data_IF_010253962583
#
_entry.id   IF_010253962583
#
_cell.length_a   1.000
_cell.length_b   1.000
_cell.length_c   1.000
_cell.angle_alpha   90.00
_cell.angle_beta   90.00
_cell.angle_gamma   90.00
#
_symmetry.space_group_name_H-M   'P 1'
#
loop_
_entity.id
_entity.type
_entity.pdbx_description
1 polymer ?
#
# COMPACT_ATOMS: atom_id res chain seq x y z
N UNK A 1 -19.10 12.15 15.66
CA UNK A 1 -19.67 10.86 15.43
C UNK A 1 -19.02 10.19 14.29
N UNK A 2 -17.67 9.10 14.90
CA UNK A 2 -17.09 8.56 13.65
C UNK A 2 -18.58 8.12 12.76
N UNK A 3 -18.21 7.93 11.31
CA UNK A 3 -18.89 7.40 10.21
C UNK A 3 -18.72 5.69 10.19
N UNK A 4 -19.47 5.28 10.23
CA UNK A 4 -19.41 3.52 9.97
C UNK A 4 -19.61 3.33 8.52
N UNK A 5 -18.17 2.56 8.23
CA UNK A 5 -17.92 1.96 6.89
C UNK A 5 -18.91 1.52 6.55
N UNK A 6 -19.11 1.52 5.01
CA UNK A 6 -20.38 1.13 4.89
C UNK A 6 -20.58 -0.25 4.31
N UNK A 7 -21.20 -1.12 4.26
CA UNK A 7 -21.55 -2.90 4.48
C UNK A 7 -22.09 -3.60 4.13
N UNK A 8 -21.97 -4.57 3.50
CA UNK A 8 -23.18 -5.67 2.85
C UNK A 8 -22.53 -7.12 3.21
N UNK A 9 -23.53 -8.09 3.35
CA UNK A 9 -23.20 -9.48 3.77
C UNK A 9 -23.60 -10.31 2.46
N UNK A 10 -23.48 -11.51 2.64
CA UNK A 10 -23.44 -12.24 1.72
C UNK A 10 -23.82 -13.70 2.27
N UNK A 11 -25.29 -14.04 2.47
CA UNK A 11 -26.00 -15.36 3.22
C UNK A 11 -25.96 -16.39 2.50
N UNK A 12 -25.57 -17.28 2.33
CA UNK A 12 -25.55 -18.84 2.27
C UNK A 12 -24.98 -19.98 3.15
N UNK A 13 -25.66 -21.23 3.26
CA UNK A 13 -25.02 -22.17 3.37
C UNK A 13 -23.44 -22.66 3.31
N UNK A 14 -22.65 -23.41 3.89
CA UNK A 14 -21.08 -23.91 3.40
C UNK A 14 -21.40 -24.47 2.02
N UNK A 15 -20.45 -24.03 1.17
CA UNK A 15 -20.42 -25.02 -0.10
C UNK A 15 -21.20 -24.39 -1.22
N UNK A 16 -21.78 -23.47 -1.14
CA UNK A 16 -23.02 -22.87 -2.14
C UNK A 16 -22.26 -21.74 -3.05
N UNK A 17 -21.00 -21.62 -3.20
CA UNK A 17 -20.32 -20.95 -3.68
C UNK A 17 -19.92 -19.27 -3.23
N UNK A 18 -20.56 -18.95 -2.32
CA UNK A 18 -20.34 -17.53 -2.04
C UNK A 18 -18.55 -17.01 -2.06
N UNK A 19 -17.72 -18.08 -1.83
CA UNK A 19 -16.60 -17.46 -1.99
C UNK A 19 -16.39 -17.23 -3.83
N UNK A 20 -16.71 -17.89 -4.63
CA UNK A 20 -17.14 -17.80 -6.30
C UNK A 20 -17.77 -16.83 -6.60
N UNK A 21 -18.53 -15.99 -6.30
CA UNK A 21 -19.42 -15.11 -6.14
C UNK A 21 -18.49 -13.75 -5.85
N UNK A 22 -18.21 -13.97 -4.84
CA UNK A 22 -17.09 -12.27 -3.56
C UNK A 22 -16.23 -12.54 -5.15
N UNK A 23 -15.16 -13.52 -5.35
CA UNK A 23 -13.94 -13.28 -6.16
C UNK A 23 -13.89 -12.77 -7.83
N UNK A 24 -15.31 -13.05 -7.65
CA UNK A 24 -16.06 -12.43 -9.06
C UNK A 24 -16.40 -11.22 -9.11
N UNK A 25 -16.85 -10.73 -8.14
CA UNK A 25 -17.31 -9.37 -7.71
C UNK A 25 -16.42 -8.02 -6.92
N UNK A 26 -15.26 -8.87 -6.29
CA UNK A 26 -14.22 -8.23 -5.73
C UNK A 26 -13.70 -7.26 -7.15
N UNK A 27 -13.22 -8.01 -7.93
CA UNK A 27 -12.69 -7.41 -9.34
C UNK A 27 -13.77 -6.17 -10.03
N UNK A 28 -15.01 -6.30 -9.83
CA UNK A 28 -15.66 -5.31 -10.06
C UNK A 28 -15.87 -4.19 -9.17
N UNK A 29 -16.29 -4.32 -8.35
CA UNK A 29 -16.31 -2.90 -7.18
C UNK A 29 -15.05 -2.02 -7.36
N UNK A 30 -13.97 -2.70 -7.07
CA UNK A 30 -12.87 -2.57 -7.50
C UNK A 30 -12.47 -1.15 -8.66
N UNK A 31 -13.03 -1.63 -9.38
CA UNK A 31 -12.98 -1.39 -11.30
C UNK A 31 -13.57 -0.06 -10.77
N UNK A 32 -15.06 0.17 -9.94
CA UNK A 32 -15.13 1.13 -9.88
C UNK A 32 -15.20 2.12 -8.65
N UNK A 33 -13.62 1.95 -8.34
CA UNK A 33 -12.97 3.01 -7.55
C UNK A 33 -13.16 2.64 -5.99
N UNK A 34 -14.00 1.58 -5.86
CA UNK A 34 -13.69 1.14 -4.30
C UNK A 34 -12.62 0.59 -3.52
N UNK A 35 -12.20 0.93 -2.74
CA UNK A 35 -11.60 0.30 -1.37
C UNK A 35 -11.98 -0.67 -0.44
N UNK A 36 -11.72 -2.06 -0.74
CA UNK A 36 -12.44 -2.84 0.16
C UNK A 36 -12.06 -3.80 1.09
N UNK A 37 -13.37 -3.75 2.09
CA UNK A 37 -12.38 -4.52 2.64
C UNK A 37 -13.70 -5.69 3.24
N UNK A 38 -12.70 -6.78 4.20
CA UNK A 38 -13.41 -8.07 3.84
C UNK A 38 -13.34 -8.22 5.87
N UNK A 39 -14.63 -8.92 5.68
CA UNK A 39 -14.52 -9.43 7.44
C UNK A 39 -15.59 -10.86 7.03
N UNK A 40 -15.21 -11.98 7.36
CA UNK A 40 -15.17 -13.25 8.09
C UNK A 40 -15.22 -13.67 9.03
N UNK A 41 -16.74 -14.45 9.70
CA UNK A 41 -17.01 -15.04 10.78
C UNK A 41 -16.34 -16.79 10.52
N UNK A 42 -15.22 -16.92 11.27
CA UNK A 42 -15.35 -18.91 11.78
C UNK A 42 -15.95 -19.24 12.84
N UNK A 43 -16.78 -20.32 12.16
CA UNK A 43 -17.72 -21.12 13.92
C UNK A 43 -16.62 -21.62 14.09
N UNK A 44 -15.17 -21.63 14.13
CA UNK A 44 -14.24 -22.90 14.71
C UNK A 44 -13.12 -22.35 14.59
N UNK A 45 -12.13 -22.26 15.38
CA UNK A 45 -10.91 -21.64 16.15
C UNK A 45 -9.93 -21.54 14.57
N UNK A 46 -9.33 -20.29 14.47
CA UNK A 46 -8.62 -20.71 13.46
C UNK A 46 -7.55 -19.45 13.59
N UNK A 47 -6.32 -20.26 13.11
CA UNK A 47 -4.82 -19.63 13.39
C UNK A 47 -4.29 -19.18 11.68
N UNK A 48 -4.26 -18.31 11.98
CA UNK A 48 -3.46 -17.33 10.93
C UNK A 48 -1.44 -17.33 11.05
N UNK A 49 -1.17 -17.80 11.91
CA UNK A 49 0.83 -18.15 12.29
C UNK A 49 0.58 -19.68 12.01
N UNK A 50 2.03 -19.98 11.86
CA UNK A 50 2.67 -20.89 11.69
C UNK A 50 2.85 -21.90 13.33
N UNK A 51 2.57 -22.68 13.91
CA UNK A 51 3.30 -22.98 15.11
C UNK A 51 4.45 -23.29 15.18
N UNK A 52 5.12 -23.30 15.98
CA UNK A 52 6.66 -23.28 16.28
C UNK A 52 7.61 -22.26 15.62
N UNK A 53 7.08 -20.93 15.16
CA UNK A 53 7.60 -20.17 14.61
C UNK A 53 7.40 -19.07 15.51
N UNK A 54 8.32 -18.26 15.42
CA UNK A 54 8.62 -16.92 16.32
C UNK A 54 7.42 -16.35 16.79
N UNK A 55 6.62 -15.65 15.94
CA UNK A 55 5.59 -15.21 16.24
C UNK A 55 4.33 -15.89 16.99
N UNK A 56 4.38 -17.06 16.64
CA UNK A 56 3.71 -18.10 17.38
C UNK A 56 3.94 -18.49 18.40
N UNK A 57 5.22 -18.30 18.83
CA UNK A 57 5.95 -19.16 20.65
C UNK A 57 5.68 -17.41 21.09
N UNK A 58 5.82 -16.25 20.21
CA UNK A 58 5.27 -15.32 21.58
C UNK A 58 4.58 -14.87 22.01
N UNK A 59 3.08 -15.60 20.57
CA UNK A 59 1.95 -15.25 21.16
C UNK A 59 1.68 -16.14 22.19
N UNK A 60 1.97 -17.34 22.19
CA UNK A 60 1.71 -18.52 23.21
C UNK A 60 2.71 -18.36 24.48
N UNK A 61 3.79 -17.89 24.49
CA UNK A 61 4.03 -16.94 25.52
C UNK A 61 3.30 -16.12 26.30
N UNK A 62 2.27 -15.27 26.12
CA UNK A 62 1.44 -14.57 26.49
C UNK A 62 1.40 -13.10 25.70
N UNK A 63 2.01 -12.60 24.63
CA UNK A 63 2.04 -11.90 23.80
C UNK A 63 0.63 -11.14 24.01
N UNK A 64 -0.05 -10.36 24.21
CA UNK A 64 -1.81 -10.11 23.83
C UNK A 64 -2.16 -9.61 22.74
N UNK A 65 -1.12 -8.90 22.12
CA UNK A 65 -0.89 -8.57 20.59
C UNK A 65 0.32 -8.80 20.18
N UNK A 66 0.41 -9.31 18.87
CA UNK A 66 1.15 -9.41 17.96
C UNK A 66 1.24 -9.21 16.59
N UNK A 67 1.88 -7.81 16.51
CA UNK A 67 2.02 -7.15 15.20
C UNK A 67 3.32 -7.88 14.47
N UNK A 68 2.93 -8.02 13.40
CA UNK A 68 4.13 -8.97 12.16
C UNK A 68 4.03 -7.69 11.09
N UNK A 69 4.88 -7.15 10.64
CA UNK A 69 5.22 -6.08 10.08
C UNK A 69 5.85 -6.69 8.55
N UNK A 70 5.74 -6.25 7.05
CA UNK A 70 6.58 -6.38 6.15
C UNK A 70 6.71 -5.02 5.34
N UNK A 71 7.57 -4.78 4.40
CA UNK A 71 7.37 -3.58 3.65
C UNK A 71 5.83 -3.86 2.74
N UNK A 72 5.39 -4.99 2.13
CA UNK A 72 3.99 -4.97 1.83
C UNK A 72 2.33 -5.34 2.22
N UNK A 73 2.93 -5.50 3.93
CA UNK A 73 1.68 -5.93 4.32
C UNK A 73 1.93 -5.91 5.94
N UNK A 74 1.09 -5.84 6.53
CA UNK A 74 1.16 -6.28 8.20
C UNK A 74 0.11 -7.10 8.36
N UNK A 75 0.00 -7.78 9.79
CA UNK A 75 -0.74 -8.70 10.25
C UNK A 75 -0.97 -8.44 11.84
N UNK A 76 -1.99 -7.66 12.35
CA UNK A 76 -1.96 -7.77 14.13
C UNK A 76 -2.99 -9.11 14.10
N UNK A 77 -2.35 -9.56 14.91
CA UNK A 77 -2.87 -10.80 15.66
C UNK A 77 -3.08 -10.44 17.31
N UNK A 78 -4.46 -10.19 17.79
CA UNK A 78 -5.03 -9.95 19.10
C UNK A 78 -5.44 -11.02 19.55
N UNK A 79 -4.48 -11.07 21.16
CA UNK A 79 -5.35 -12.37 21.73
C UNK A 79 -6.29 -11.78 22.70
N UNK A 80 -7.61 -12.11 22.42
CA UNK A 80 -9.09 -12.17 22.99
C UNK A 80 -9.34 -10.50 22.98
N UNK A 81 -10.74 -10.39 23.34
CA UNK A 81 -11.66 -9.39 23.68
C UNK A 81 -11.40 -8.27 24.74
N UNK A 82 -11.81 -7.26 24.95
CA UNK A 82 -12.15 -6.97 26.54
C UNK A 82 -13.40 -7.84 27.14
N UNK A 83 -12.79 -7.88 28.54
CA UNK A 83 -14.17 -9.19 29.18
C UNK A 83 -15.39 -8.96 29.10
N UNK A 84 -16.23 -7.73 28.89
CA UNK A 84 -17.21 -7.64 28.77
C UNK A 84 -17.82 -7.97 26.78
N UNK A 85 -17.56 -8.05 26.33
CA UNK A 85 -17.00 -8.66 24.73
C UNK A 85 -16.84 -9.83 24.81
N UNK A 86 -15.78 -10.64 25.27
CA UNK A 86 -15.41 -12.00 25.68
C UNK A 86 -16.81 -13.25 26.35
N UNK A 87 -17.87 -12.43 27.22
CA UNK A 87 -18.73 -12.36 28.27
C UNK A 87 -20.31 -12.47 26.97
N UNK A 88 -19.66 -11.46 26.08
CA UNK A 88 -21.49 -11.75 25.08
C UNK A 88 -20.98 -12.71 24.12
N UNK A 89 -19.76 -12.90 23.90
CA UNK A 89 -19.43 -13.95 22.68
C UNK A 89 -19.44 -15.15 23.44
N UNK A 90 -19.32 -15.17 24.35
CA UNK A 90 -19.23 -17.01 24.54
C UNK A 90 -20.84 -16.94 25.03
N UNK A 91 -21.78 -15.87 25.82
CA UNK A 91 -23.07 -16.35 26.20
C UNK A 91 -23.71 -16.48 24.46
N UNK A 92 -23.57 -15.67 23.43
CA UNK A 92 -23.85 -15.94 22.09
C UNK A 92 -23.62 -16.96 21.30
N UNK A 93 -22.28 -17.57 21.15
CA UNK A 93 -21.78 -18.73 21.18
C UNK A 93 -22.77 -19.71 21.52
N UNK A 94 -23.01 -19.95 23.10
CA UNK A 94 -24.08 -20.88 23.74
C UNK A 94 -25.08 -20.89 23.35
N UNK A 95 -25.55 -19.99 22.98
CA UNK A 95 -27.35 -19.93 22.23
C UNK A 95 -27.49 -19.93 20.79
N UNK A 96 -26.17 -20.08 19.93
CA UNK A 96 -26.28 -20.15 18.48
C UNK A 96 -26.41 -18.95 17.66
N UNK A 97 -26.72 -17.44 18.89
CA UNK A 97 -26.77 -16.43 18.33
C UNK A 97 -24.87 -15.69 18.16
N UNK A 98 -25.18 -14.66 17.03
CA UNK A 98 -24.16 -13.92 16.85
C UNK A 98 -23.67 -12.66 18.59
N UNK A 99 -22.82 -11.98 18.63
CA UNK A 99 -22.65 -11.12 19.74
C UNK A 99 -22.24 -9.44 18.87
N UNK A 100 -23.79 -8.52 19.39
CA UNK A 100 -23.60 -7.38 18.69
C UNK A 100 -22.81 -7.00 18.57
N UNK A 101 -22.44 -6.44 19.88
CA UNK A 101 -21.19 -5.68 20.01
C UNK A 101 -19.67 -6.13 19.34
N UNK A 102 -19.45 -7.29 19.32
CA UNK A 102 -18.39 -7.96 18.53
C UNK A 102 -18.46 -7.29 17.07
N UNK A 103 -19.36 -7.49 16.55
CA UNK A 103 -19.65 -7.09 15.12
C UNK A 103 -19.30 -5.51 15.05
N UNK A 104 -19.63 -4.53 15.79
CA UNK A 104 -19.77 -3.44 15.20
C UNK A 104 -18.37 -3.30 15.92
N UNK A 105 -17.53 -3.69 17.00
CA UNK A 105 -16.20 -3.71 17.23
C UNK A 105 -15.57 -3.89 16.21
N UNK A 106 -15.61 -5.15 15.37
CA UNK A 106 -14.65 -5.54 14.25
C UNK A 106 -14.86 -4.34 13.30
N UNK A 107 -16.17 -4.23 13.39
CA UNK A 107 -15.66 -3.49 11.75
C UNK A 107 -15.79 -1.96 11.89
N UNK A 108 -15.56 -1.24 13.37
CA UNK A 108 -14.67 -0.36 13.85
C UNK A 108 -13.04 -0.15 13.81
N UNK A 109 -12.73 -1.35 13.57
CA UNK A 109 -11.34 -1.33 12.92
C UNK A 109 -10.93 -1.36 11.40
N UNK A 110 -11.84 -1.19 10.38
CA UNK A 110 -11.63 -0.67 9.49
C UNK A 110 -11.22 0.63 9.65
N UNK A 111 -10.11 1.21 8.78
CA UNK A 111 -9.90 2.52 8.42
C UNK A 111 -11.05 3.20 7.56
N UNK A 112 -11.89 4.18 7.69
CA UNK A 112 -12.96 4.98 6.72
C UNK A 112 -12.25 5.49 5.96
N UNK A 113 -10.71 5.78 5.84
CA UNK A 113 -10.21 6.84 5.41
C UNK A 113 -8.97 5.86 4.29
N UNK A 114 -9.41 4.59 4.14
CA UNK A 114 -8.36 3.75 3.43
C UNK A 114 -9.83 2.53 2.66
N UNK A 115 -10.89 2.34 3.86
CA UNK A 115 -11.66 1.45 3.47
C UNK A 115 -13.48 2.24 2.98
N UNK A 116 -13.88 1.64 2.06
CA UNK A 116 -14.99 2.72 1.79
C UNK A 116 -15.93 2.01 1.66
N UNK A 117 -16.03 0.13 1.16
CA UNK A 117 -16.80 -0.75 1.48
C UNK A 117 -16.64 -1.86 2.30
N UNK A 118 -17.33 -2.44 3.25
CA UNK A 118 -16.74 -3.97 4.08
C UNK A 118 -17.83 -5.14 3.59
N UNK A 119 -17.25 -6.27 2.54
CA UNK A 119 -17.85 -7.34 1.92
C UNK A 119 -17.97 -8.27 3.37
N UNK A 120 -19.20 -8.92 3.87
CA UNK A 120 -19.33 -9.49 4.83
C UNK A 120 -19.47 -11.13 4.62
N UNK A 121 -18.69 -12.28 5.27
CA UNK A 121 -19.06 -13.34 5.06
C UNK A 121 -19.65 -13.76 6.67
N UNK A 122 -20.71 -14.77 6.84
CA UNK A 122 -21.25 -14.74 7.96
C UNK A 122 -22.20 -13.85 8.78
N UNK A 123 -22.07 -13.99 10.39
CA UNK A 123 -22.46 -13.33 11.30
C UNK A 123 -24.64 -13.17 10.53
N UNK A 124 -24.91 -14.39 10.82
CA UNK A 124 -26.33 -14.19 10.91
C UNK A 124 -27.09 -13.82 11.69
N UNK A 125 -26.85 -12.78 12.98
CA UNK A 125 -27.67 -12.40 14.15
C UNK A 125 -27.14 -11.15 14.28
N UNK A 126 -26.35 -10.49 13.61
CA UNK A 126 -26.22 -9.17 13.45
C UNK A 126 -27.17 -8.42 13.04
N UNK A 127 -28.00 -6.95 13.03
CA UNK A 127 -28.58 -6.54 11.52
C UNK A 127 -27.27 -5.58 10.18
N UNK A 128 -27.83 -6.13 9.40
CA UNK A 128 -27.25 -5.32 7.98
C UNK A 128 -27.71 -5.63 7.08
N UNK A 129 -27.53 -5.26 5.82
CA UNK A 129 -28.18 -5.26 4.52
C UNK A 129 -27.13 -6.78 3.94
N UNK A 130 -28.18 -7.36 3.81
CA UNK A 130 -27.59 -9.02 3.15
C UNK A 130 -28.27 -8.85 1.69
N UNK A 131 -26.99 -9.95 0.78
CA UNK A 131 -27.59 -10.68 -0.30
C UNK A 131 -27.69 -12.32 -0.22
N UNK A 132 -28.88 -12.61 -0.55
CA UNK A 132 -28.64 -14.27 -0.49
C UNK A 132 -28.02 -14.72 -1.71
N UNK A 133 -27.37 -16.08 -1.35
CA UNK A 133 -26.69 -16.75 -2.47
C UNK A 133 -27.31 -17.70 -2.79
N UNK A 134 -28.18 -18.33 -3.84
CA UNK A 134 -28.86 -19.81 -3.82
C UNK A 134 -28.90 -20.27 -5.64
N UNK A 135 -28.26 -21.11 -5.53
CA UNK A 135 -27.53 -22.11 -6.32
C UNK A 135 -28.87 -23.56 -6.89
N UNK A 136 -28.75 -23.89 -7.01
CA UNK A 136 -29.87 -24.44 -8.04
C UNK A 136 -28.81 -26.20 -7.85
N UNK A 137 -27.39 -26.34 -8.19
CA UNK A 137 -26.25 -27.31 -8.35
C UNK A 137 -25.96 -27.61 -7.01
N UNK A 138 -26.35 -27.03 -5.97
CA UNK A 138 -25.30 -27.07 -4.88
C UNK A 138 -26.04 -28.27 -3.79
N UNK A 139 -27.39 -28.38 -3.82
CA UNK A 139 -28.68 -29.76 -3.20
C UNK A 139 -28.74 -28.75 -1.80
N UNK A 140 -28.40 -27.91 -1.11
CA UNK A 140 -28.39 -26.72 -0.35
C UNK A 140 -29.18 -25.87 -0.87
N UNK A 141 -30.69 -25.72 -0.18
CA UNK A 141 -31.40 -24.76 -0.36
C UNK A 141 -31.12 -23.49 0.63
N UNK A 142 -31.31 -22.34 -0.12
CA UNK A 142 -31.27 -21.69 1.24
C UNK A 142 -32.55 -21.22 1.11
N UNK A 143 -33.32 -21.09 2.87
CA UNK A 143 -34.58 -21.45 3.10
C UNK A 143 -35.15 -19.98 3.57
N UNK A 144 -34.38 -19.53 3.93
CA UNK A 144 -34.35 -17.89 4.87
C UNK A 144 -34.65 -16.61 4.03
N UNK A 145 -35.49 -16.79 2.98
CA UNK A 145 -35.73 -15.95 2.30
C UNK A 145 -36.80 -14.85 3.29
N UNK A 146 -37.30 -15.09 4.08
CA UNK A 146 -37.76 -13.88 5.09
C UNK A 146 -37.36 -13.48 6.10
N UNK A 147 -35.93 -13.08 6.11
CA UNK A 147 -34.93 -12.80 7.02
C UNK A 147 -35.24 -10.84 6.18
N UNK A 148 -35.45 -10.16 7.29
CA UNK A 148 -35.76 -8.55 6.88
C UNK A 148 -34.47 -7.92 6.60
N UNK A 149 -33.15 -8.40 6.70
CA UNK A 149 -31.77 -7.60 6.38
C UNK A 149 -31.58 -8.05 4.82
N UNK A 150 -32.17 -8.97 4.06
CA UNK A 150 -32.18 -9.50 2.88
C UNK A 150 -32.77 -8.36 2.18
N UNK A 151 -31.97 -8.00 1.09
CA UNK A 151 -32.47 -6.72 0.17
C UNK A 151 -32.15 -7.40 -1.12
N UNK A 152 -31.68 -8.23 -1.51
CA UNK A 152 -31.42 -9.21 -2.66
C UNK A 152 -31.07 -10.52 -2.39
N UNK A 153 -31.81 -11.48 -3.87
CA UNK A 153 -31.18 -13.11 -3.83
C UNK A 153 -30.01 -12.88 -5.15
N UNK A 154 -29.06 -13.20 -5.13
CA UNK A 154 -28.35 -14.02 -6.66
C UNK A 154 -28.48 -15.44 -6.43
N UNK A 155 -29.04 -15.50 -7.64
CA UNK A 155 -29.21 -16.79 -8.31
C UNK A 155 -29.38 -17.39 -9.30
N UNK A 156 -29.00 -18.25 -9.86
CA UNK A 156 -29.22 -19.25 -11.21
C UNK A 156 -30.65 -19.88 -11.52
N UNK A 157 -31.87 -19.50 -10.24
CA UNK A 157 -33.08 -20.56 -10.49
C UNK A 157 -33.90 -19.22 -10.15
N UNK A 158 -34.26 -17.91 -10.52
CA UNK A 158 -35.00 -17.09 -10.27
C UNK A 158 -37.08 -17.41 -9.94
N UNK A 159 -37.07 -18.59 -10.56
CA UNK A 159 -38.01 -19.13 -10.00
C UNK A 159 -38.53 -19.90 -8.79
N UNK A 160 -37.64 -20.15 -8.39
CA UNK A 160 -36.94 -21.02 -7.21
C UNK A 160 -37.22 -19.83 -5.97
N UNK A 161 -36.90 -18.82 -6.39
CA UNK A 161 -36.52 -17.45 -5.30
C UNK A 161 -38.10 -16.91 -4.92
N UNK A 162 -38.94 -17.29 -3.67
CA UNK A 162 -40.47 -17.23 -3.51
C UNK A 162 -40.03 -15.48 -3.19
N UNK A 163 -41.28 -14.85 -3.09
CA UNK A 163 -41.59 -13.39 -2.75
C UNK A 163 -40.96 -12.47 -3.62
N UNK A 164 -40.91 -10.74 -3.04
CA UNK A 164 -40.88 -9.81 -4.34
C UNK A 164 -39.33 -9.03 -3.78
N UNK A 165 -38.40 -9.93 -3.46
CA UNK A 165 -36.67 -9.66 -3.57
C UNK A 165 -36.69 -9.61 -4.88
N UNK A 166 -35.06 -8.54 -4.78
CA UNK A 166 -34.61 -8.41 -6.19
C UNK A 166 -34.23 -9.66 -6.43
N UNK A 167 -34.11 -10.43 -7.65
CA UNK A 167 -33.26 -11.65 -8.41
C UNK A 167 -32.29 -10.90 -9.15
N UNK A 168 -31.10 -11.41 -8.88
CA UNK A 168 -29.57 -11.07 -9.37
C UNK A 168 -29.25 -12.01 -9.55
N UNK A 169 -28.77 -12.29 -11.52
CA UNK A 169 -28.19 -13.39 -12.12
C UNK A 169 -26.85 -13.64 -11.29
N UNK A 170 -26.61 -14.63 -10.86
CA UNK A 170 -25.14 -15.23 -10.65
C UNK A 170 -23.81 -14.90 -11.66
N UNK A 171 -24.75 -15.22 -12.68
CA UNK A 171 -23.39 -14.74 -14.27
C UNK A 171 -22.83 -13.73 -14.01
N UNK A 172 -24.07 -12.35 -13.71
CA UNK A 172 -23.62 -10.65 -13.70
C UNK A 172 -23.31 -10.37 -12.76
N UNK A 173 -21.90 -10.05 -12.52
CA UNK A 173 -21.06 -9.53 -10.95
C UNK A 173 -21.60 -7.88 -11.13
N UNK A 174 -21.73 -7.84 -12.35
CA UNK A 174 -21.81 -5.82 -12.85
C UNK A 174 -23.01 -5.87 -12.42
N UNK A 175 -24.08 -6.65 -12.34
CA UNK A 175 -25.36 -5.91 -12.28
C UNK A 175 -25.63 -6.40 -10.42
N UNK A 176 -24.77 -7.28 -9.90
CA UNK A 176 -24.52 -7.26 -8.62
C UNK A 176 -24.21 -5.87 -7.89
N UNK A 177 -23.12 -5.85 -8.56
CA UNK A 177 -21.97 -4.03 -7.65
C UNK A 177 -22.87 -2.95 -7.94
N UNK A 178 -24.04 -3.18 -9.34
CA UNK A 178 -24.72 -1.57 -9.66
C UNK A 178 -26.11 -1.98 -8.50
N UNK A 179 -26.28 -3.04 -8.43
CA UNK A 179 -27.65 -2.88 -7.24
C UNK A 179 -26.78 -2.62 -5.63
N UNK A 180 -25.39 -3.33 -5.34
CA UNK A 180 -24.67 -2.90 -3.93
C UNK A 180 -24.62 -1.06 -3.99
N UNK A 181 -23.82 -0.75 -5.02
CA UNK A 181 -23.57 0.34 -4.98
C UNK A 181 -25.06 2.13 -4.87
N UNK A 182 -26.13 0.84 -5.28
CA UNK A 182 -27.25 2.22 -5.41
C UNK A 182 -28.17 1.59 -4.15
N UNK A 183 -27.61 0.42 -3.55
CA UNK A 183 -29.01 0.28 -2.49
C UNK A 183 -28.79 1.27 -1.63
N UNK A 184 -29.73 2.07 -0.49
CA UNK A 184 -29.85 2.67 0.19
C UNK A 184 -29.44 2.43 1.42
N UNK A 185 -29.74 0.95 1.94
CA UNK A 185 -29.05 0.31 3.07
C UNK A 185 -27.99 -0.09 3.25
N UNK A 186 -26.84 0.18 2.07
CA UNK A 186 -25.34 -0.41 2.14
C UNK A 186 -24.74 1.20 2.19
N UNK A 187 -24.96 2.03 2.49
CA UNK A 187 -24.24 3.31 3.29
C UNK A 187 -23.55 4.30 3.02
N UNK A 188 -23.42 4.11 1.28
CA UNK A 188 -22.68 4.54 0.23
C UNK A 188 -23.14 5.95 0.11
N UNK A 189 -22.31 6.89 0.69
CA UNK A 189 -22.74 8.58 0.15
C UNK A 189 -22.46 8.53 -1.46
N UNK A 190 -23.53 9.51 -2.11
CA UNK A 190 -23.60 9.79 -3.18
C UNK A 190 -22.51 11.21 -3.82
N UNK A 191 -22.37 11.76 -2.51
CA UNK A 191 -21.14 12.78 -2.69
C UNK A 191 -19.68 13.17 -2.79
N UNK A 192 -19.36 12.26 -2.11
CA UNK A 192 -17.98 12.23 -2.33
C UNK A 192 -17.12 11.52 -3.68
N UNK A 193 -17.34 12.11 -5.12
CA UNK A 193 -16.33 12.14 -5.85
C UNK A 193 -14.97 11.08 -5.31
N UNK A 194 -14.71 9.98 -5.42
CA UNK A 194 -13.87 8.85 -4.63
C UNK A 194 -12.51 9.99 -5.61
N UNK A 195 -12.04 10.41 -4.69
CA UNK A 195 -10.57 11.68 -5.09
C UNK A 195 -10.02 9.98 -5.87
N UNK A 196 -9.35 10.08 -7.02
CA UNK A 196 -8.61 9.42 -7.51
C UNK A 196 -8.08 8.24 -6.75
N UNK A 197 -8.01 7.21 -6.43
CA UNK A 197 -7.84 6.72 -5.46
C UNK A 197 -7.39 5.34 -5.85
N UNK A 198 -5.46 5.60 -6.22
CA UNK A 198 -4.82 4.99 -6.73
C UNK A 198 -4.61 3.90 -5.67
N UNK A 199 -5.18 2.57 -6.14
CA UNK A 199 -5.32 1.27 -5.30
C UNK A 199 -4.27 0.77 -4.43
N UNK A 200 -4.50 0.31 -3.36
CA UNK A 200 -3.64 -0.69 -2.76
C UNK A 200 -2.51 -1.94 -3.08
N UNK A 201 -3.17 -1.97 -4.36
CA UNK A 201 -2.80 -3.00 -5.69
C UNK A 201 -1.86 -2.62 -6.38
N UNK A 202 -2.15 -0.95 -6.54
CA UNK A 202 -1.00 -0.22 -6.71
C UNK A 202 0.65 -0.43 -6.73
N UNK A 203 0.69 -0.61 -5.88
CA UNK A 203 1.83 -1.25 -4.75
C UNK A 203 2.87 -2.15 -5.55
N UNK A 204 2.33 -3.18 -6.51
CA UNK A 204 3.45 -4.03 -7.37
C UNK A 204 4.27 -2.75 -8.64
N UNK A 205 5.48 -3.20 -8.98
CA UNK A 205 5.91 -2.54 -9.55
C UNK A 205 5.22 -3.30 -10.79
N UNK A 206 4.99 -4.58 -10.92
CA UNK A 206 4.06 -5.14 -12.09
C UNK A 206 2.88 -4.43 -12.43
N UNK A 207 2.29 -3.42 -11.89
CA UNK A 207 1.24 -2.29 -12.66
C UNK A 207 1.41 -1.22 -12.76
N UNK A 208 2.20 -0.60 -13.09
CA UNK A 208 3.92 -0.02 -13.47
C UNK A 208 2.70 0.67 -14.91
N UNK A 209 2.18 1.51 -15.06
CA UNK A 209 1.53 2.76 -16.34
C UNK A 209 2.48 2.38 -17.40
N UNK A 210 1.97 2.11 -18.63
CA UNK A 210 2.64 2.13 -19.46
C UNK A 210 3.87 3.28 -19.88
N UNK A 211 2.79 4.78 -20.06
CA UNK A 211 3.35 5.89 -20.04
C UNK A 211 4.11 6.04 -19.91
N UNK A 212 5.37 6.82 -19.96
CA UNK A 212 7.04 7.16 -19.13
C UNK A 212 6.05 8.60 -18.01
N UNK A 213 5.16 9.23 -18.52
CA UNK A 213 5.19 10.92 -17.38
C UNK A 213 3.99 10.03 -16.51
N UNK A 214 3.39 8.74 -16.60
CA UNK A 214 2.38 8.22 -15.66
C UNK A 214 3.23 7.08 -14.26
N UNK A 215 4.71 6.66 -15.55
CA UNK A 215 5.59 5.96 -14.00
C UNK A 215 6.03 6.87 -13.84
N UNK A 216 6.43 8.41 -14.41
CA UNK A 216 7.57 8.97 -13.69
C UNK A 216 6.57 9.25 -11.82
N UNK A 217 5.33 9.81 -12.42
CA UNK A 217 4.72 10.28 -11.38
C UNK A 217 4.11 9.06 -9.84
N UNK A 218 4.44 7.51 -10.90
CA UNK A 218 3.57 6.93 -10.17
C UNK A 218 4.75 6.35 -9.22
N UNK A 219 6.33 6.13 -9.61
CA UNK A 219 7.09 5.96 -8.84
C UNK A 219 7.80 7.14 -7.65
N UNK A 220 7.77 8.61 -8.38
CA UNK A 220 7.76 9.53 -7.49
C UNK A 220 6.62 9.77 -6.33
N UNK A 221 5.65 9.34 -6.29
CA UNK A 221 4.86 8.85 -5.49
C UNK A 221 4.78 7.29 -4.56
N UNK A 222 5.50 6.50 -4.98
CA UNK A 222 6.32 5.89 -4.24
C UNK A 222 6.86 5.95 -3.32
N UNK A 223 8.26 6.62 -3.67
CA UNK A 223 9.06 7.51 -2.75
C UNK A 223 8.56 7.88 -1.67
N UNK A 224 7.53 8.72 -1.60
CA UNK A 224 6.91 9.53 -0.75
C UNK A 224 5.81 8.31 0.32
N UNK A 225 5.17 7.44 -0.26
CA UNK A 225 4.39 6.66 0.44
C UNK A 225 4.98 5.50 1.27
N UNK A 226 6.44 5.05 0.82
CA UNK A 226 7.13 4.51 1.68
C UNK A 226 8.01 5.58 2.15
N UNK A 227 8.23 6.52 2.88
CA UNK A 227 8.74 7.29 3.51
C UNK A 227 9.94 7.32 3.23
N UNK A 228 10.32 7.55 1.78
CA UNK A 228 11.67 8.04 1.38
C UNK A 228 11.68 9.40 1.10
N UNK A 229 10.82 9.77 0.90
CA UNK A 229 10.21 11.56 0.66
C UNK A 229 9.18 11.80 1.43
N UNK A 230 9.04 13.00 1.76
CA UNK A 230 8.42 13.77 2.86
C UNK A 230 8.04 14.90 2.11
N UNK A 231 6.28 15.67 2.26
CA UNK A 231 6.00 16.73 1.76
C UNK A 231 6.53 17.19 0.54
N UNK A 232 7.17 18.01 -0.04
CA UNK A 232 8.04 18.27 -1.27
C UNK A 232 9.80 17.66 -1.47
N UNK A 233 10.13 16.97 -0.53
CA UNK A 233 11.20 16.90 -0.85
C UNK A 233 11.61 15.82 -2.06
N UNK A 234 12.77 15.72 -2.55
CA UNK A 234 12.80 14.86 -4.19
C UNK A 234 12.65 15.17 -4.84
N UNK A 235 12.88 14.55 -5.83
CA UNK A 235 12.46 14.85 -7.56
C UNK A 235 12.92 13.39 -8.55
N UNK A 236 12.15 13.61 -9.66
CA UNK A 236 12.69 12.63 -10.02
C UNK A 236 12.36 12.53 -11.79
N UNK A 237 13.19 12.32 -13.05
CA UNK A 237 13.11 12.69 -13.97
C UNK A 237 13.12 11.07 -14.88
N UNK A 238 12.65 11.31 -15.98
CA UNK A 238 12.51 10.38 -17.10
C UNK A 238 13.20 11.01 -18.88
N UNK A 239 13.93 10.05 -19.04
CA UNK A 239 14.10 10.50 -20.49
C UNK A 239 13.47 10.54 -21.67
N UNK A 240 13.39 11.36 -22.21
CA UNK A 240 12.61 11.00 -23.52
C UNK A 240 13.49 11.40 -25.20
N UNK A 241 13.01 11.22 -25.89
CA UNK A 241 13.81 11.51 -27.33
C UNK A 241 13.93 12.81 -27.66
N UNK A 242 13.29 14.10 -26.88
CA UNK A 242 13.87 15.34 -27.15
C UNK A 242 14.46 16.17 -26.33
N UNK A 243 14.86 15.26 -25.01
CA UNK A 243 15.00 15.65 -23.44
C UNK A 243 14.72 14.60 -22.41
N UNK A 244 14.29 15.23 -21.16
CA UNK A 244 13.57 14.85 -20.55
C UNK A 244 13.17 15.51 -19.63
N UNK A 245 11.98 14.61 -18.96
CA UNK A 245 10.76 14.74 -18.00
C UNK A 245 11.01 14.93 -16.52
N UNK A 246 10.70 15.94 -16.11
CA UNK A 246 11.23 16.23 -14.54
C UNK A 246 9.87 16.84 -13.39
N UNK A 247 10.08 16.47 -12.63
CA UNK A 247 8.91 16.99 -11.57
C UNK A 247 9.59 18.21 -11.47
N UNK A 248 7.94 19.30 -11.23
CA UNK A 248 8.42 20.99 -11.25
C UNK A 248 8.77 21.17 -9.46
N UNK A 249 9.67 22.35 -9.33
CA UNK A 249 10.16 22.51 -8.07
C UNK A 249 8.66 22.82 -6.96
N UNK A 250 8.93 22.24 -6.17
CA UNK A 250 8.10 22.37 -4.97
C UNK A 250 6.49 21.41 -5.15
N UNK A 251 6.95 20.64 -6.09
CA UNK A 251 5.81 19.53 -5.88
C UNK A 251 5.91 18.03 -5.07
N UNK A 252 4.69 17.69 -4.57
CA UNK A 252 4.43 16.93 -3.51
C UNK A 252 4.65 15.53 -3.98
N UNK A 253 4.50 14.28 -3.83
CA UNK A 253 4.50 13.30 -4.01
C UNK A 253 2.95 12.70 -4.22
N UNK A 254 2.29 13.18 -2.99
CA UNK A 254 0.53 13.03 -2.87
C UNK A 254 -0.21 13.38 -3.67
N UNK A 255 0.49 14.62 -4.57
CA UNK A 255 -0.63 15.08 -5.48
C UNK A 255 -0.32 15.27 -7.04
N UNK A 256 1.10 14.96 -7.09
CA UNK A 256 1.60 15.31 -8.67
C UNK A 256 0.64 14.76 -9.62
N UNK A 257 0.78 15.33 -10.53
CA UNK A 257 0.01 15.11 -11.56
C UNK A 257 0.75 14.91 -12.87
N UNK A 258 0.37 13.52 -14.19
CA UNK A 258 1.63 13.65 -14.98
C UNK A 258 1.71 15.06 -15.73
N UNK A 259 0.74 15.52 -15.95
CA UNK A 259 0.54 16.99 -16.98
C UNK A 259 1.35 18.35 -16.41
N UNK A 260 1.70 18.14 -15.11
CA UNK A 260 2.82 19.28 -14.16
C UNK A 260 4.08 19.11 -14.44
N UNK A 261 4.54 17.69 -15.17
CA UNK A 261 5.76 17.71 -15.61
C UNK A 261 6.33 18.68 -15.80
N UNK A 262 7.62 19.06 -15.92
CA UNK A 262 8.06 19.94 -17.10
C UNK A 262 9.57 19.07 -17.99
N UNK A 263 9.44 19.47 -19.45
CA UNK A 263 9.80 19.37 -19.70
C UNK A 263 11.34 19.65 -20.39
N UNK A 264 12.36 19.14 -20.07
CA UNK A 264 13.84 19.77 -19.91
C UNK A 264 14.53 19.55 -21.33
N UNK A 265 15.32 20.48 -21.85
CA UNK A 265 16.23 19.76 -22.95
C UNK A 265 17.76 19.15 -21.96
N UNK A 266 18.14 18.34 -22.69
CA UNK A 266 19.32 17.58 -22.49
C UNK A 266 20.66 18.38 -22.65
N UNK A 267 20.03 19.47 -23.49
CA UNK A 267 21.90 20.64 -23.85
C UNK A 267 21.10 22.18 -23.55
N UNK A 268 21.64 23.16 -22.60
CA UNK A 268 21.15 24.27 -22.63
C UNK A 268 20.43 24.73 -21.39
N UNK A 269 19.58 25.99 -21.59
CA UNK A 269 19.59 26.38 -20.16
C UNK A 269 18.09 25.36 -19.64
N UNK A 270 18.09 25.36 -18.26
CA UNK A 270 16.75 24.48 -17.89
C UNK A 270 15.67 25.56 -17.87
N UNK A 271 14.29 24.92 -18.36
CA UNK A 271 12.84 25.98 -18.04
C UNK A 271 12.90 26.00 -16.66
N UNK A 272 11.86 27.51 -16.54
CA UNK A 272 11.18 27.87 -15.28
C UNK A 272 10.22 26.64 -14.67
N UNK A 273 10.77 27.06 -13.60
CA UNK A 273 9.30 25.88 -12.66
C UNK A 273 9.63 24.75 -13.00
N UNK A 274 10.85 24.13 -13.13
CA UNK A 274 11.64 22.53 -12.95
C UNK A 274 12.34 22.48 -12.02
N UNK A 275 12.28 21.23 -11.50
CA UNK A 275 13.15 20.91 -10.11
C UNK A 275 14.65 21.45 -9.86
N UNK A 276 15.01 21.93 -8.70
CA UNK A 276 16.49 22.72 -8.28
C UNK A 276 17.44 22.18 -8.83
N UNK A 277 16.76 20.58 -9.10
CA UNK A 277 17.93 19.34 -9.26
C UNK A 277 18.49 19.43 -10.66
N UNK A 278 17.58 20.39 -11.63
CA UNK A 278 17.38 19.62 -13.19
C UNK A 278 18.68 20.09 -13.46
N UNK A 279 19.71 21.02 -13.25
CA UNK A 279 21.10 20.45 -13.97
C UNK A 279 21.90 19.43 -13.72
N UNK A 280 21.27 18.90 -12.49
CA UNK A 280 22.18 17.69 -11.91
C UNK A 280 21.34 16.71 -13.03
N UNK A 281 19.95 16.12 -13.19
CA UNK A 281 19.82 15.40 -13.49
C UNK A 281 20.11 15.42 -15.18
N UNK A 282 20.65 16.46 -15.78
CA UNK A 282 20.90 17.08 -17.04
C UNK A 282 22.09 16.32 -17.25
N UNK A 283 22.93 16.71 -16.62
CA UNK A 283 24.41 16.19 -16.35
C UNK A 283 24.67 14.80 -16.08
N UNK A 284 23.55 14.27 -15.08
CA UNK A 284 23.92 12.44 -15.43
C UNK A 284 23.38 11.82 -17.21
N UNK A 285 22.85 12.18 -17.17
CA UNK A 285 21.83 12.00 -18.65
C UNK A 285 22.67 12.56 -19.88
N UNK A 286 23.70 13.33 -19.15
CA UNK A 286 24.85 13.70 -20.50
C UNK A 286 25.96 12.24 -20.49
N UNK A 287 26.48 12.38 -19.61
CA UNK A 287 27.30 11.58 -18.64
C UNK A 287 27.01 10.11 -18.57
N UNK A 288 25.93 9.34 -18.46
CA UNK A 288 25.46 8.15 -18.38
C UNK A 288 24.59 7.44 -19.53
N UNK A 289 24.97 7.43 -20.54
CA UNK A 289 24.19 7.52 -21.66
C UNK A 289 23.28 6.13 -21.25
N UNK A 290 23.45 4.98 -20.32
CA UNK A 290 22.24 4.35 -19.83
C UNK A 290 21.24 5.10 -19.23
N UNK A 291 21.52 5.56 -18.61
CA UNK A 291 20.77 6.07 -18.01
C UNK A 291 19.02 6.52 -18.38
N UNK A 292 18.14 6.31 -18.43
CA UNK A 292 16.45 6.18 -18.89
C UNK A 292 15.62 7.11 -17.81
N UNK A 293 15.89 6.94 -16.30
CA UNK A 293 15.41 7.46 -15.18
C UNK A 293 16.27 7.96 -14.06
N UNK A 294 16.26 8.89 -13.54
CA UNK A 294 16.57 9.62 -12.28
C UNK A 294 15.91 9.71 -10.94
N UNK A 295 15.99 9.25 -9.76
CA UNK A 295 14.98 9.50 -8.46
C UNK A 295 15.88 9.95 -7.71
N UNK A 296 16.03 11.03 -7.13
CA UNK A 296 16.39 11.50 -5.64
C UNK A 296 15.45 11.65 -4.60
N UNK A 297 16.35 11.15 -3.39
CA UNK A 297 15.37 10.72 -2.21
C UNK A 297 15.75 11.21 -0.82
N UNK A 298 15.28 10.98 0.22
CA UNK A 298 15.50 11.59 1.51
C UNK A 298 15.24 10.31 2.33
N UNK A 299 15.74 9.05 2.47
CA UNK A 299 15.94 8.11 3.00
C UNK A 299 16.10 8.12 4.66
N UNK A 300 15.54 8.35 5.69
CA UNK A 300 15.83 8.96 6.63
C UNK A 300 17.22 7.56 7.55
N UNK A 301 17.35 6.40 7.06
CA UNK A 301 18.50 5.69 7.23
C UNK A 301 19.51 5.97 6.48
N UNK A 302 19.57 6.45 5.36
CA UNK A 302 20.87 6.65 4.18
C UNK A 302 21.09 7.90 4.76
N UNK A 303 20.27 8.88 4.89
CA UNK A 303 21.07 10.16 5.33
C UNK A 303 21.97 10.08 6.71
N UNK A 304 20.86 9.07 7.49
CA UNK A 304 21.47 9.09 8.96
C UNK A 304 23.55 8.47 8.55
N UNK A 305 23.38 7.26 7.95
CA UNK A 305 24.57 6.87 7.20
C UNK A 305 25.55 7.47 6.66
N UNK A 306 25.11 8.65 5.68
CA UNK A 306 25.70 9.53 5.56
C UNK A 306 26.40 10.11 6.11
N UNK A 307 25.83 10.70 7.46
CA UNK A 307 26.76 11.49 8.41
C UNK A 307 27.45 10.35 9.15
N UNK A 308 28.89 11.07 8.77
CA UNK A 308 30.47 10.60 8.95
C UNK A 308 31.26 10.88 8.57
N UNK A 309 32.56 10.74 9.29
CA UNK A 309 33.82 10.78 8.28
C UNK A 309 33.82 10.28 7.17
N UNK A 310 33.45 11.11 6.08
CA UNK A 310 33.40 10.82 4.13
C UNK A 310 34.29 9.63 3.87
N UNK A 311 33.66 8.98 2.83
CA UNK A 311 34.05 7.98 2.59
C UNK A 311 32.61 7.42 1.34
N UNK A 312 32.78 5.81 1.72
CA UNK A 312 31.62 5.53 0.73
C UNK A 312 30.94 4.42 1.27
N UNK A 313 29.54 4.27 1.48
CA UNK A 313 28.40 3.70 2.24
C UNK A 313 28.77 2.03 1.80
N UNK A 314 29.56 1.01 2.59
CA UNK A 314 29.44 -0.11 2.57
C UNK A 314 27.98 -1.25 3.49
N UNK A 315 27.21 -2.03 2.49
CA UNK A 315 26.27 -2.36 2.45
C UNK A 315 26.54 -3.67 4.03
N UNK A 316 25.91 -4.04 4.99
CA UNK A 316 25.95 -5.16 5.64
C UNK A 316 25.19 -6.31 5.17
N UNK A 317 24.01 -6.03 4.39
CA UNK A 317 23.06 -6.99 4.21
C UNK A 317 23.66 -7.86 2.80
N UNK A 318 22.94 -9.35 2.68
CA UNK A 318 23.63 -10.51 1.44
C UNK A 318 23.34 -9.67 -0.01
N UNK A 319 21.95 -8.80 0.02
CA UNK A 319 21.53 -8.38 -1.38
C UNK A 319 22.06 -6.95 -1.47
N UNK A 320 22.31 -5.92 -0.43
CA UNK A 320 23.17 -4.99 -0.54
C UNK A 320 25.04 -4.68 -0.73
N UNK A 321 25.10 -5.97 -0.71
CA UNK A 321 26.69 -6.57 -1.15
C UNK A 321 26.67 -7.00 -2.37
N UNK A 322 25.45 -7.63 -2.71
CA UNK A 322 25.67 -8.26 -4.09
C UNK A 322 25.23 -7.01 -5.31
N UNK A 323 24.65 -5.68 -4.53
CA UNK A 323 24.00 -4.79 -5.67
C UNK A 323 25.10 -3.93 -5.80
N UNK A 324 25.78 -3.28 -4.05
CA UNK A 324 26.85 -2.58 -4.52
C UNK A 324 28.29 -2.89 -3.67
N UNK A 325 29.26 -2.69 -4.34
CA UNK A 325 30.56 -2.84 -3.56
C UNK A 325 30.74 -2.01 -2.40
N UNK A 326 30.92 -0.71 -2.86
CA UNK A 326 30.60 0.75 -1.65
C UNK A 326 29.76 1.45 -2.98
N UNK A 327 28.96 2.45 -2.51
CA UNK A 327 28.19 3.49 -2.36
C UNK A 327 28.72 5.04 -2.67
N UNK A 328 28.94 5.28 -2.87
CA UNK A 328 29.86 6.97 -2.82
C UNK A 328 29.14 8.07 -2.05
N UNK A 329 29.21 8.61 -1.15
CA UNK A 329 29.03 9.75 -0.27
C UNK A 329 29.91 11.02 -1.21
N UNK A 330 29.43 11.52 -1.32
CA UNK A 330 29.26 12.77 -1.92
C UNK A 330 29.29 14.24 -0.64
N UNK A 331 30.24 14.83 -0.55
CA UNK A 331 30.70 15.56 0.50
C UNK A 331 29.57 17.22 0.50
N UNK A 332 28.56 17.78 0.95
CA UNK A 332 28.30 18.60 1.14
C UNK A 332 29.25 20.33 1.35
N UNK A 333 29.18 21.02 1.04
CA UNK A 333 30.40 22.40 0.46
C UNK A 333 29.54 23.39 1.57
N UNK A 334 30.45 24.23 2.66
CA UNK A 334 29.93 25.18 3.53
C UNK A 334 29.46 26.13 2.92
N UNK A 335 29.40 26.10 1.71
CA UNK A 335 28.12 27.37 1.41
C UNK A 335 27.48 26.92 0.68
N UNK A 336 26.30 27.64 0.18
CA UNK A 336 25.03 27.21 -0.38
C UNK A 336 25.25 27.46 -1.85
N UNK A 337 26.60 28.25 -2.48
CA UNK A 337 26.65 29.00 -3.42
C UNK A 337 27.61 27.86 -4.51
N UNK A 338 28.54 27.53 -3.36
CA UNK A 338 29.41 26.06 -4.15
C UNK A 338 28.42 24.83 -3.78
N UNK A 339 27.44 24.78 -3.15
CA UNK A 339 26.72 23.97 -3.20
C UNK A 339 26.12 23.89 -4.74
N UNK A 340 25.59 24.30 -5.14
CA UNK A 340 24.80 24.91 -6.17
C UNK A 340 26.00 24.43 -7.62
N UNK A 341 26.79 24.87 -7.49
CA UNK A 341 27.86 25.21 -8.40
C UNK A 341 28.79 23.77 -8.48
N UNK A 342 28.87 23.42 -7.26
CA UNK A 342 29.99 21.95 -7.45
C UNK A 342 29.06 20.55 -7.39
N UNK A 343 28.54 20.75 -6.32
CA UNK A 343 27.74 19.23 -6.10
C UNK A 343 26.62 18.47 -7.19
N UNK A 344 26.33 19.16 -8.02
CA UNK A 344 25.44 18.77 -9.52
C UNK A 344 26.78 17.81 -10.42
N UNK A 345 28.01 18.65 -10.69
CA UNK A 345 28.84 17.69 -11.40
C UNK A 345 29.88 16.75 -10.21
N UNK A 346 29.75 16.63 -9.12
CA UNK A 346 30.27 16.14 -8.07
C UNK A 346 29.80 14.60 -7.98
N UNK A 347 28.11 14.74 -7.88
CA UNK A 347 27.56 13.64 -7.65
C UNK A 347 27.22 13.11 -9.53
N UNK A 348 27.29 13.69 -10.24
CA UNK A 348 27.08 13.06 -11.93
C UNK A 348 28.37 12.28 -11.97
N UNK A 349 29.57 12.64 -11.81
CA UNK A 349 30.85 11.85 -11.29
C UNK A 349 30.77 10.73 -10.61
N UNK A 350 30.16 10.94 -9.75
CA UNK A 350 30.18 9.86 -8.48
C UNK A 350 29.23 8.42 -9.14
N UNK A 351 27.56 9.18 -10.00
CA UNK A 351 26.92 8.07 -10.75
C UNK A 351 27.53 7.38 -11.66
N UNK A 352 28.52 7.80 -12.57
CA UNK A 352 29.16 6.94 -13.31
C UNK A 352 29.72 6.02 -13.12
N UNK A 353 30.13 6.02 -11.87
CA UNK A 353 31.29 4.44 -11.17
C UNK A 353 30.34 3.61 -10.91
N UNK A 354 28.83 4.13 -10.05
CA UNK A 354 28.20 3.25 -9.61
C UNK A 354 26.37 3.86 -9.50
N UNK A 355 25.53 3.12 -10.15
CA UNK A 355 24.08 3.07 -10.24
C UNK A 355 23.38 4.23 -8.83
N UNK A 356 24.04 4.43 -7.95
CA UNK A 356 23.54 5.19 -6.98
C UNK A 356 24.65 5.97 -5.94
N UNK A 357 24.47 7.25 -5.52
CA UNK A 357 24.82 8.10 -4.77
C UNK A 357 24.45 8.70 -4.24
N UNK A 358 25.04 8.92 -2.83
CA UNK A 358 24.27 10.09 -1.75
C UNK A 358 25.22 10.91 -1.49
N UNK A 359 24.50 11.83 -1.06
CA UNK A 359 24.81 13.52 -0.95
C UNK A 359 24.96 13.47 0.86
N UNK A 360 26.15 13.95 1.25
CA UNK A 360 26.21 13.25 2.99
C UNK A 360 25.25 14.55 3.40
N UNK A 361 24.66 14.09 4.77
CA UNK A 361 23.15 14.85 5.34
C UNK A 361 22.24 15.43 4.36
N UNK A 362 22.20 14.74 3.33
CA UNK A 362 20.68 15.26 2.29
C UNK A 362 20.15 14.29 1.52
N UNK A 363 20.66 12.92 0.84
CA UNK A 363 19.85 12.22 0.19
C UNK A 363 20.80 11.53 -0.83
N UNK A 364 19.85 11.00 -1.58
CA UNK A 364 20.50 9.74 -2.38
C UNK A 364 19.87 10.53 -4.00
N UNK A 365 20.82 9.97 -4.81
CA UNK A 365 20.23 9.68 -6.15
C UNK A 365 20.77 8.85 -6.83
N UNK A 366 19.33 8.16 -7.71
CA UNK A 366 20.10 6.69 -8.43
C UNK A 366 19.18 6.55 -9.55
N UNK A 367 20.08 6.30 -10.70
CA UNK A 367 19.72 6.25 -11.77
C UNK A 367 19.31 4.72 -12.56
N UNK A 368 18.63 4.75 -13.36
CA UNK A 368 18.35 2.90 -13.72
C UNK A 368 17.77 3.59 -15.17
N UNK A 369 18.07 2.13 -16.53
CA UNK A 369 17.30 1.96 -17.74
C UNK A 369 15.52 2.03 -17.54
N UNK A 370 15.16 2.01 -16.17
CA UNK A 370 14.18 2.22 -15.81
C UNK A 370 13.82 2.97 -14.99
N UNK A 371 12.82 3.69 -14.49
CA UNK A 371 12.16 3.89 -13.40
C UNK A 371 12.01 3.12 -12.09
N UNK A 372 12.02 2.13 -12.44
CA UNK A 372 11.48 0.66 -11.43
C UNK A 372 12.97 0.51 -11.04
N UNK A 373 14.19 0.19 -12.04
CA UNK A 373 15.25 0.24 -11.48
C UNK A 373 16.08 0.82 -10.56
N UNK A 374 15.56 2.18 -10.85
CA UNK A 374 16.45 3.32 -9.83
C UNK A 374 15.43 3.43 -8.48
N UNK A 375 13.69 3.03 -8.70
CA UNK A 375 13.32 2.88 -7.32
C UNK A 375 14.01 1.78 -6.59
N UNK A 376 14.06 1.10 -7.22
CA UNK A 376 15.20 -0.74 -6.55
C UNK A 376 16.06 -0.52 -6.07
N UNK A 377 16.99 0.80 -7.07
CA UNK A 377 18.16 0.55 -6.34
C UNK A 377 18.08 1.84 -5.33
N UNK A 378 17.42 3.10 -4.52
CA UNK A 378 16.94 3.58 -3.62
C UNK A 378 16.31 2.55 -2.07
N UNK A 379 15.52 1.89 -2.60
CA UNK A 379 14.74 0.71 -1.84
C UNK A 379 15.78 -0.11 -1.05
N UNK A 380 16.69 -0.48 -1.72
CA UNK A 380 17.98 -1.32 -1.54
C UNK A 380 18.96 -0.55 -0.87
N UNK A 381 19.46 0.37 -1.12
CA UNK A 381 20.09 1.37 -0.21
C UNK A 381 19.63 1.50 1.06
N UNK A 382 18.27 1.75 1.29
CA UNK A 382 17.45 2.33 2.57
C UNK A 382 17.47 1.22 3.18
N UNK A 383 17.12 0.61 2.79
CA UNK A 383 16.82 -1.00 3.59
C UNK A 383 18.49 -1.18 4.19
N UNK A 384 19.53 -1.98 3.30
CA UNK A 384 20.85 -1.85 3.89
C UNK A 384 21.40 -0.78 4.80
N UNK A 385 20.92 0.44 4.75
CA UNK A 385 21.05 1.68 6.00
C UNK A 385 20.55 1.45 7.14
N UNK A 386 19.01 0.97 7.01
CA UNK A 386 18.23 0.19 7.86
C UNK A 386 18.88 -0.36 9.09
N UNK A 387 19.32 -1.62 8.16
CA UNK A 387 19.99 -2.91 8.89
C UNK A 387 21.69 -2.41 9.42
N UNK A 388 22.02 -1.87 9.01
CA UNK A 388 23.01 -1.13 9.61
C UNK A 388 23.06 -0.47 10.96
N UNK A 389 21.92 0.19 10.66
CA UNK A 389 21.51 0.98 12.18
C UNK A 389 21.03 0.04 12.87
N UNK A 390 20.36 -0.38 13.08
CA UNK A 390 19.48 -1.58 13.92
C UNK A 390 20.38 -2.13 14.16
N UNK A 391 22.11 -3.01 13.72
CA UNK A 391 23.08 -3.50 13.98
C UNK A 391 23.80 -2.45 15.12
N UNK A 392 23.73 -1.33 14.56
CA UNK A 392 25.01 -0.47 15.63
C UNK A 392 23.93 0.35 17.03
N UNK A 393 22.59 0.15 16.35
CA UNK A 393 21.62 0.60 17.56
C UNK A 393 21.20 -0.29 18.86
N UNK A 394 21.51 -1.39 18.98
CA UNK A 394 21.49 -2.48 19.62
C UNK A 394 22.74 -2.51 20.68
N UNK A 395 24.16 -2.09 20.11
CA UNK A 395 25.40 -1.99 20.69
C UNK A 395 25.86 -0.67 21.69
N UNK A 396 24.89 -0.07 22.34
CA UNK A 396 24.99 0.51 23.58
C UNK A 396 23.75 0.56 24.98
N UNK A 397 23.92 0.10 25.95
CA UNK A 397 24.96 0.06 27.00
C UNK A 397 25.38 -0.77 27.89
N UNK A 398 26.26 -1.28 27.90
CA UNK A 398 26.90 -2.53 29.12
C UNK A 398 27.55 -1.05 29.65
N UNK A 399 26.76 -0.41 30.21
CA UNK A 399 27.42 0.74 31.37
C UNK A 399 28.62 -0.43 32.43
N UNK A 400 30.02 -0.77 32.49
CA UNK A 400 31.05 -1.10 32.91
C UNK A 400 31.21 -0.31 34.20
N UNK A 401 30.44 -0.85 35.23
CA UNK A 401 30.98 -0.63 36.73
C UNK A 401 31.95 -1.33 36.77
N UNK A 402 33.27 -0.46 36.68
CA UNK A 402 34.07 -0.40 37.55
C UNK A 402 34.79 0.78 38.38
#
# INVERSE_FOLDING_TARGET
MSRAVAHVGFAAPSGTGKTTLLTRLLPVLRARGLRLGYLKHAHHGFDLDTPGKDSYLLREAGASAVLIASSRRWALMQEGLPESERAEHRAASATGQDAPRLFDSLLSRFDPHVTDLVLIEGWHGASFPRIAVHRTASGLAFSRFDDPDLIAVATDAPEQVPGSLPKLALGEPEVIADFILNHPRVGLSASESPAPSRSFHDLSPACAPSNPREQLVFYYGLLRRHGYNDAQSGNASVRTDNGFLITPTGAGGDDLSPHELVACPLSGPIPEGASFDSLLHQLVYLNQPEARAILHSHGPYSIAASCGPGGGFMPVDFEGKHYFSQVPIVPIPDSFEDYIRDVPRRVSSALSASPIAMVSSHGVYAWGRTLREAYRWTGALEHSAQIKHLLTGGASQSCGCS
#
